data_IF_560058255502
#
_entry.id   IF_560058255502
#
_cell.length_a   1.000
_cell.length_b   1.000
_cell.length_c   1.000
_cell.angle_alpha   90.00
_cell.angle_beta   90.00
_cell.angle_gamma   90.00
#
_symmetry.space_group_name_H-M   'P 1'
#
loop_
_entity.id
_entity.type
_entity.pdbx_description
1 polymer ?
#
# COMPACT_ATOMS: atom_id res chain seq x y z
N UNK A 1 44.74 -25.81 -14.32
CA UNK A 1 45.35 -24.46 -13.80
C UNK A 1 44.85 -24.86 -12.29
N UNK A 2 45.36 -25.46 -11.16
CA UNK A 2 45.11 -25.08 -9.83
C UNK A 2 45.06 -23.92 -9.01
N UNK A 3 44.33 -23.15 -8.51
CA UNK A 3 44.28 -22.37 -7.73
C UNK A 3 43.95 -22.16 -6.62
N UNK A 4 44.00 -21.12 -5.51
CA UNK A 4 43.49 -21.03 -4.07
C UNK A 4 42.26 -20.51 -4.13
N UNK A 5 41.28 -21.04 -3.58
CA UNK A 5 40.22 -20.67 -3.01
C UNK A 5 39.69 -20.84 -1.63
N UNK A 6 38.68 -20.20 -0.94
CA UNK A 6 37.85 -20.65 0.24
C UNK A 6 36.80 -21.31 0.04
N UNK A 7 36.49 -22.41 0.80
CA UNK A 7 35.21 -23.16 0.74
C UNK A 7 34.47 -22.67 2.19
N UNK A 8 33.32 -22.41 1.89
CA UNK A 8 31.99 -22.78 3.27
C UNK A 8 31.01 -23.78 3.01
N UNK A 9 30.70 -24.98 3.38
CA UNK A 9 29.64 -25.71 3.47
C UNK A 9 28.19 -25.82 3.85
N UNK A 10 28.28 -24.51 4.24
CA UNK A 10 26.89 -23.88 4.47
C UNK A 10 25.89 -24.29 5.66
N UNK A 11 26.76 -25.21 6.47
CA UNK A 11 26.30 -25.80 7.73
C UNK A 11 26.97 -24.96 8.92
N UNK A 12 28.55 -24.80 8.39
CA UNK A 12 29.29 -23.93 9.74
C UNK A 12 29.67 -22.74 8.97
N UNK A 13 29.83 -21.84 10.08
CA UNK A 13 30.84 -20.24 9.29
C UNK A 13 32.24 -20.65 9.27
N UNK A 14 32.57 -21.83 9.05
CA UNK A 14 34.29 -21.44 9.07
C UNK A 14 34.51 -22.14 8.02
N UNK A 15 35.65 -21.13 7.17
CA UNK A 15 36.55 -20.51 5.97
C UNK A 15 37.59 -22.36 5.86
N UNK A 16 37.36 -22.89 4.71
CA UNK A 16 38.18 -23.79 4.46
C UNK A 16 38.79 -23.46 3.00
N UNK A 17 40.31 -23.38 3.58
CA UNK A 17 41.23 -23.37 2.08
C UNK A 17 41.30 -24.70 0.98
N UNK A 18 40.92 -24.08 -0.17
CA UNK A 18 40.92 -25.11 -1.05
C UNK A 18 41.95 -24.95 -2.34
N UNK A 19 42.13 -26.05 -2.70
CA UNK A 19 42.88 -25.59 -3.70
C UNK A 19 41.22 -26.62 -5.33
N UNK A 20 41.61 -25.30 -6.25
CA UNK A 20 40.31 -25.24 -7.06
C UNK A 20 41.30 -25.45 -8.40
N UNK A 21 40.17 -26.61 -8.82
CA UNK A 21 40.67 -26.59 -10.05
C UNK A 21 39.70 -26.41 -11.34
N UNK A 22 40.01 -26.45 -12.43
CA UNK A 22 38.33 -26.43 -13.60
C UNK A 22 39.34 -27.62 -14.27
N UNK A 23 38.14 -29.16 -14.53
CA UNK A 23 38.61 -30.07 -15.39
C UNK A 23 37.16 -30.42 -15.90
N UNK A 24 37.21 -30.07 -17.68
CA UNK A 24 36.21 -30.04 -18.41
C UNK A 24 35.24 -28.91 -17.65
N UNK A 25 34.37 -29.34 -17.83
CA UNK A 25 32.79 -29.05 -17.17
C UNK A 25 32.59 -29.22 -15.87
N UNK A 26 33.49 -28.97 -15.06
CA UNK A 26 33.43 -29.99 -13.65
C UNK A 26 35.04 -28.70 -12.87
N UNK A 27 33.90 -27.60 -11.86
CA UNK A 27 34.87 -27.65 -10.28
C UNK A 27 35.21 -28.59 -9.78
N UNK A 28 36.57 -29.10 -9.74
CA UNK A 28 37.05 -29.90 -8.66
C UNK A 28 37.89 -29.34 -7.75
N UNK A 29 37.56 -29.54 -6.44
CA UNK A 29 38.06 -28.63 -5.05
C UNK A 29 38.38 -29.91 -4.03
N UNK A 30 39.70 -29.62 -3.28
CA UNK A 30 40.22 -30.54 -2.07
C UNK A 30 40.50 -29.69 -1.20
N UNK A 31 40.61 -30.27 -0.17
CA UNK A 31 41.67 -29.48 1.11
C UNK A 31 42.14 -30.36 1.94
N UNK A 32 42.84 -29.90 3.28
CA UNK A 32 43.23 -30.66 4.64
C UNK A 32 41.74 -31.45 5.04
N UNK A 33 40.99 -30.48 5.38
CA UNK A 33 39.08 -30.77 5.97
C UNK A 33 38.34 -30.70 4.65
N UNK A 34 38.35 -31.11 3.35
CA UNK A 34 37.56 -30.86 2.58
C UNK A 34 37.57 -32.53 1.87
N UNK A 35 37.18 -32.96 1.19
CA UNK A 35 37.09 -34.22 0.42
C UNK A 35 37.00 -33.64 -1.05
N UNK A 36 37.67 -34.56 -1.49
CA UNK A 36 37.59 -33.97 -3.46
C UNK A 36 36.42 -34.26 -3.79
N UNK A 37 35.99 -32.66 -3.76
CA UNK A 37 34.53 -32.12 -4.19
C UNK A 37 34.57 -31.64 -5.87
N UNK A 38 33.32 -32.11 -6.14
CA UNK A 38 33.23 -31.56 -7.96
C UNK A 38 31.90 -30.85 -7.94
N UNK A 39 32.30 -29.63 -8.47
CA UNK A 39 30.61 -29.22 -9.11
C UNK A 39 30.31 -29.04 -10.35
N UNK A 40 29.23 -29.00 -10.86
CA UNK A 40 29.20 -28.75 -12.35
C UNK A 40 28.49 -27.47 -12.12
N UNK A 41 29.21 -26.98 -13.65
CA UNK A 41 29.39 -25.58 -13.93
C UNK A 41 27.91 -24.72 -14.39
N UNK A 42 27.39 -25.98 -14.93
CA UNK A 42 25.72 -25.65 -15.38
C UNK A 42 25.08 -25.57 -14.30
N UNK A 43 25.22 -25.80 -13.10
CA UNK A 43 24.86 -25.56 -11.54
C UNK A 43 24.98 -24.73 -10.59
N UNK A 44 25.93 -23.81 -10.83
CA UNK A 44 26.70 -22.91 -10.53
C UNK A 44 25.98 -21.56 -10.89
N UNK A 45 25.64 -20.80 -9.40
CA UNK A 45 24.73 -19.26 -9.86
C UNK A 45 25.89 -18.60 -8.86
N UNK A 46 26.06 -17.37 -9.48
CA UNK A 46 26.29 -16.03 -8.95
C UNK A 46 25.78 -15.71 -7.74
N UNK A 47 26.49 -15.42 -6.43
CA UNK A 47 25.64 -14.67 -5.70
C UNK A 47 25.81 -13.51 -5.69
N UNK A 48 26.82 -12.59 -6.03
CA UNK A 48 27.41 -11.26 -6.99
C UNK A 48 27.55 -10.80 -8.09
N UNK A 49 27.13 -10.61 -8.37
CA UNK A 49 28.29 -10.24 -10.25
C UNK A 49 29.88 -10.15 -9.77
N UNK A 50 30.67 -10.80 -10.83
CA UNK A 50 31.81 -10.66 -10.79
C UNK A 50 32.06 -9.02 -11.08
N UNK A 51 32.77 -8.41 -10.05
CA UNK A 51 33.55 -6.85 -9.88
C UNK A 51 35.15 -6.97 -9.39
N UNK A 52 35.70 -6.14 -10.40
CA UNK A 52 37.07 -5.93 -10.31
C UNK A 52 37.16 -5.55 -8.42
N UNK A 53 38.64 -6.28 -8.43
CA UNK A 53 39.19 -6.43 -6.95
C UNK A 53 38.20 -7.01 -6.14
N UNK A 54 37.32 -7.46 -6.46
CA UNK A 54 36.43 -8.23 -5.11
C UNK A 54 36.47 -9.84 -6.05
N UNK A 55 36.34 -10.56 -4.53
CA UNK A 55 36.32 -12.06 -4.56
C UNK A 55 35.02 -12.39 -5.57
N UNK A 56 35.04 -13.26 -6.36
CA UNK A 56 34.04 -14.27 -6.73
C UNK A 56 33.01 -14.93 -6.23
N UNK A 57 32.28 -14.97 -5.44
CA UNK A 57 31.41 -15.72 -4.81
C UNK A 57 30.12 -16.62 -5.75
N UNK A 58 30.56 -17.91 -5.29
CA UNK A 58 29.60 -18.94 -6.63
C UNK A 58 28.95 -19.72 -5.30
N UNK A 59 27.55 -19.91 -5.74
CA UNK A 59 26.97 -21.23 -4.61
C UNK A 59 26.65 -22.32 -6.04
N UNK A 60 26.48 -23.47 -5.84
CA UNK A 60 25.28 -24.49 -6.46
C UNK A 60 24.35 -24.93 -6.15
N UNK A 61 23.78 -25.52 -7.43
CA UNK A 61 22.03 -25.55 -7.19
C UNK A 61 21.90 -26.86 -6.03
N UNK A 62 22.21 -27.77 -5.91
CA UNK A 62 22.23 -29.27 -5.83
C UNK A 62 23.01 -28.95 -4.07
N UNK A 63 23.29 -28.09 -3.55
CA UNK A 63 24.33 -27.62 -2.13
C UNK A 63 23.92 -26.29 -1.87
N UNK A 64 22.50 -26.19 -1.68
CA UNK A 64 22.25 -24.51 -1.05
C UNK A 64 22.95 -24.36 0.29
N UNK A 65 23.35 -23.08 0.16
CA UNK A 65 24.03 -22.85 1.26
C UNK A 65 25.67 -22.51 1.26
N UNK A 66 26.51 -23.62 0.63
CA UNK A 66 27.74 -23.63 0.18
C UNK A 66 28.09 -22.60 -0.86
N UNK A 67 29.23 -22.27 -0.54
CA UNK A 67 30.09 -21.24 -1.56
C UNK A 67 31.23 -21.50 -1.42
N UNK A 68 31.60 -21.31 -3.15
CA UNK A 68 33.54 -21.01 -3.08
C UNK A 68 33.23 -19.78 -3.13
N UNK A 69 34.85 -19.27 -2.70
CA UNK A 69 35.26 -17.92 -2.87
C UNK A 69 36.62 -18.31 -3.62
N UNK A 70 36.10 -17.45 -4.90
CA UNK A 70 37.58 -16.88 -5.82
C UNK A 70 38.18 -15.98 -5.93
N UNK A 71 39.24 -15.52 -5.10
CA UNK A 71 40.10 -14.24 -5.45
C UNK A 71 41.00 -13.98 -6.66
N UNK A 72 41.39 -15.16 -7.54
CA UNK A 72 41.72 -14.95 -8.88
C UNK A 72 41.44 -14.43 -9.83
N UNK A 73 41.44 -13.64 -10.67
CA UNK A 73 40.38 -12.61 -11.17
C UNK A 73 41.02 -13.04 -12.86
N UNK A 74 42.26 -14.27 -13.01
CA UNK A 74 42.40 -14.42 -14.26
C UNK A 74 41.46 -15.81 -14.96
N UNK A 75 41.25 -16.51 -13.38
CA UNK A 75 40.43 -17.69 -13.09
C UNK A 75 38.98 -17.04 -13.75
N UNK A 76 38.37 -16.26 -12.84
CA UNK A 76 37.38 -15.51 -12.66
C UNK A 76 36.70 -15.02 -13.59
N UNK A 77 38.08 -14.13 -14.92
CA UNK A 77 37.55 -13.55 -16.21
C UNK A 77 37.25 -15.13 -17.50
N UNK A 78 38.03 -16.05 -17.50
CA UNK A 78 37.78 -17.19 -17.90
C UNK A 78 36.59 -18.20 -17.74
N UNK A 79 36.70 -18.04 -16.51
CA UNK A 79 35.28 -18.88 -16.38
C UNK A 79 33.96 -18.36 -16.79
N UNK A 80 34.18 -16.80 -16.01
CA UNK A 80 33.17 -16.33 -16.29
C UNK A 80 32.66 -16.22 -18.46
N UNK A 81 34.13 -15.53 -19.23
CA UNK A 81 33.99 -15.54 -20.49
C UNK A 81 33.60 -16.51 -21.32
N UNK A 82 33.48 -18.14 -20.63
CA UNK A 82 32.97 -19.26 -21.29
C UNK A 82 31.53 -19.84 -20.79
N UNK A 83 31.43 -19.24 -19.64
CA UNK A 83 29.64 -19.25 -18.86
C UNK A 83 28.96 -18.18 -18.79
N UNK A 84 28.15 -17.34 -19.46
CA UNK A 84 27.60 -15.98 -19.74
C UNK A 84 26.65 -16.25 -18.29
N UNK A 85 25.97 -17.21 -18.37
CA UNK A 85 24.94 -17.03 -17.19
C UNK A 85 25.70 -16.66 -15.39
N UNK A 86 27.19 -16.64 -15.33
CA UNK A 86 27.71 -16.65 -14.11
C UNK A 86 28.60 -15.27 -13.76
N UNK A 87 28.03 -14.46 -15.22
CA UNK A 87 27.97 -13.03 -15.31
C UNK A 87 26.64 -12.16 -14.26
N UNK A 88 26.09 -12.45 -13.41
CA UNK A 88 25.08 -12.77 -12.83
C UNK A 88 23.85 -11.41 -13.89
N UNK A 89 23.49 -10.81 -12.63
CA UNK A 89 22.57 -9.53 -13.32
C UNK A 89 21.23 -10.34 -13.45
N UNK A 90 20.28 -9.11 -12.79
CA UNK A 90 18.94 -9.23 -12.99
C UNK A 90 18.08 -9.57 -14.62
N UNK A 91 17.58 -10.49 -14.82
CA UNK A 91 17.47 -11.04 -15.83
C UNK A 91 16.16 -10.05 -16.02
N UNK A 92 16.12 -9.81 -17.36
CA UNK A 92 15.45 -8.30 -18.24
C UNK A 92 13.76 -8.95 -18.08
N UNK A 93 13.50 -10.39 -18.03
CA UNK A 93 12.23 -10.71 -17.92
C UNK A 93 12.19 -10.75 -15.96
N UNK A 94 12.66 -10.75 -15.32
CA UNK A 94 12.80 -10.45 -13.94
C UNK A 94 12.44 -9.08 -13.78
N UNK A 95 12.29 -8.01 -14.39
CA UNK A 95 12.76 -6.92 -14.01
C UNK A 95 11.10 -6.17 -14.60
N UNK A 96 10.77 -7.22 -15.83
CA UNK A 96 9.46 -6.95 -16.39
C UNK A 96 8.33 -6.98 -15.72
N UNK A 97 8.38 -8.40 -15.27
CA UNK A 97 7.45 -9.07 -14.51
C UNK A 97 7.50 -8.45 -12.91
N UNK A 98 8.61 -8.16 -12.83
CA UNK A 98 8.45 -7.03 -11.73
C UNK A 98 7.86 -5.48 -11.34
N UNK A 99 7.88 -5.14 -12.63
CA UNK A 99 7.32 -3.52 -12.90
C UNK A 99 6.04 -3.77 -13.38
N UNK A 100 5.34 -4.98 -14.20
CA UNK A 100 4.39 -5.31 -14.68
C UNK A 100 3.10 -5.57 -13.55
N UNK A 101 3.70 -6.26 -12.03
CA UNK A 101 3.34 -6.55 -11.08
C UNK A 101 2.73 -5.30 -10.08
N UNK A 102 3.90 -4.53 -10.33
CA UNK A 102 4.12 -2.77 -9.71
C UNK A 102 3.16 -2.07 -9.98
N UNK A 103 3.18 -2.07 -11.63
CA UNK A 103 1.85 -0.58 -11.87
C UNK A 103 0.99 -1.27 -11.83
N UNK A 104 0.42 -2.95 -12.47
CA UNK A 104 -0.29 -3.47 -12.03
C UNK A 104 -1.41 -3.52 -10.83
N UNK A 105 -0.74 -3.18 -9.60
CA UNK A 105 -0.66 -3.16 -8.02
C UNK A 105 -1.39 -1.56 -7.99
N UNK A 106 -0.80 -0.48 -8.41
CA UNK A 106 -0.71 0.89 -8.67
C UNK A 106 -1.75 1.13 -9.17
N UNK A 107 -2.24 0.40 -10.16
CA UNK A 107 -3.38 0.96 -11.17
C UNK A 107 -4.92 -0.17 -10.28
N UNK A 108 -4.86 -0.95 -9.66
CA UNK A 108 -5.55 -1.77 -9.11
C UNK A 108 -6.11 -0.83 -7.75
N UNK A 109 -5.24 -0.53 -6.91
CA UNK A 109 -5.32 0.28 -5.55
C UNK A 109 -6.36 1.40 -6.15
N UNK A 110 -5.68 2.57 -7.13
CA UNK A 110 -6.10 4.09 -7.40
C UNK A 110 -7.74 3.34 -8.40
N UNK A 111 -7.78 2.06 -9.03
CA UNK A 111 -8.87 1.89 -9.79
C UNK A 111 -10.24 1.73 -8.32
N UNK A 112 -10.07 0.69 -7.47
CA UNK A 112 -10.29 0.83 -6.21
C UNK A 112 -10.88 1.58 -5.31
N UNK A 113 -10.38 2.74 -5.27
CA UNK A 113 -10.16 4.19 -4.58
C UNK A 113 -11.11 5.19 -5.37
N UNK A 114 -10.73 4.81 -6.33
CA UNK A 114 -12.10 5.85 -7.33
C UNK A 114 -13.77 5.28 -7.13
N UNK A 115 -13.53 3.93 -7.38
CA UNK A 115 -14.72 2.90 -7.44
C UNK A 115 -15.32 3.15 -5.74
N UNK A 116 -14.70 3.48 -4.93
CA UNK A 116 -14.95 3.35 -3.50
C UNK A 116 -15.59 4.85 -3.11
N UNK A 117 -15.07 5.80 -3.80
CA UNK A 117 -15.62 6.90 -3.47
C UNK A 117 -16.64 7.56 -4.54
N UNK A 118 -16.50 7.24 -5.88
CA UNK A 118 -17.69 7.61 -6.70
C UNK A 118 -18.93 6.93 -7.27
N UNK A 119 -18.35 5.66 -7.05
CA UNK A 119 -19.53 4.77 -7.44
C UNK A 119 -20.47 4.04 -5.87
N UNK A 120 -19.89 3.59 -5.06
CA UNK A 120 -20.19 2.84 -4.10
C UNK A 120 -21.26 4.02 -3.16
N UNK A 121 -21.06 5.43 -2.56
CA UNK A 121 -22.08 6.04 -2.14
C UNK A 121 -23.48 6.40 -2.89
N UNK A 122 -23.80 6.18 -3.86
CA UNK A 122 -24.89 6.41 -4.60
C UNK A 122 -25.92 4.61 -4.49
N UNK A 123 -25.05 3.94 -3.91
CA UNK A 123 -25.61 2.54 -4.03
C UNK A 123 -25.85 2.42 -2.56
N UNK A 124 -25.26 2.34 -2.08
CA UNK A 124 -25.04 2.56 -0.09
C UNK A 124 -25.74 3.41 0.34
N UNK A 125 -26.01 4.73 0.14
CA UNK A 125 -27.15 5.60 0.79
C UNK A 125 -28.34 5.19 1.16
N UNK A 126 -28.96 4.47 0.06
CA UNK A 126 -30.43 3.22 -0.16
C UNK A 126 -30.53 2.51 1.64
N UNK A 127 -29.19 1.70 2.18
CA UNK A 127 -29.47 0.49 2.40
C UNK A 127 -28.74 0.96 3.68
N UNK A 128 -28.12 1.94 4.29
CA UNK A 128 -27.10 2.25 5.15
C UNK A 128 -28.39 2.14 6.04
N UNK A 129 -28.05 1.63 7.40
CA UNK A 129 -28.72 1.91 8.59
C UNK A 129 -28.74 3.13 9.20
N UNK A 130 -30.12 3.42 9.75
CA UNK A 130 -30.07 4.95 10.24
C UNK A 130 -29.20 5.20 11.36
N UNK A 131 -28.69 4.40 12.01
CA UNK A 131 -27.75 4.42 13.36
C UNK A 131 -26.70 5.37 12.71
N UNK A 132 -26.08 4.61 11.58
CA UNK A 132 -25.15 5.01 10.71
C UNK A 132 -24.84 6.38 10.06
N UNK A 133 -26.03 6.68 9.16
CA UNK A 133 -26.67 8.01 8.80
C UNK A 133 -26.66 8.94 9.94
N UNK A 134 -26.85 8.75 11.37
CA UNK A 134 -27.07 9.71 12.11
C UNK A 134 -25.63 9.58 12.66
N UNK A 135 -24.62 8.91 12.73
CA UNK A 135 -23.23 9.22 13.59
C UNK A 135 -22.82 9.94 12.02
N UNK A 136 -22.70 9.72 11.06
CA UNK A 136 -22.14 10.39 9.96
C UNK A 136 -22.58 11.86 10.05
N UNK A 137 -23.66 12.03 10.03
CA UNK A 137 -24.07 13.42 9.93
C UNK A 137 -24.00 13.96 11.39
N UNK A 138 -24.10 13.60 12.51
CA UNK A 138 -23.18 14.05 13.85
C UNK A 138 -22.00 14.67 13.64
N UNK A 139 -21.19 13.92 12.91
CA UNK A 139 -19.80 14.28 12.23
C UNK A 139 -19.27 15.18 11.23
N UNK A 140 -20.15 15.17 10.04
CA UNK A 140 -20.41 16.21 9.24
C UNK A 140 -20.48 18.03 10.13
N UNK A 141 -21.94 17.55 11.05
CA UNK A 141 -22.21 18.76 11.50
C UNK A 141 -21.43 19.29 12.34
N UNK A 142 -20.57 18.23 13.23
CA UNK A 142 -19.69 18.86 14.32
C UNK A 142 -18.13 19.64 13.59
N UNK A 143 -17.67 19.21 12.06
CA UNK A 143 -16.80 19.54 11.42
C UNK A 143 -17.50 21.04 10.88
N UNK A 144 -18.55 20.97 10.35
CA UNK A 144 -18.92 22.43 10.08
C UNK A 144 -19.19 23.18 11.15
N UNK A 145 -19.74 23.07 12.04
CA UNK A 145 -19.95 24.13 13.30
C UNK A 145 -18.94 24.34 14.31
N UNK A 146 -17.70 23.38 14.03
CA UNK A 146 -16.61 23.77 15.05
C UNK A 146 -16.93 23.91 16.12
N UNK A 147 -16.64 25.12 16.99
CA UNK A 147 -17.04 25.80 18.17
C UNK A 147 -17.77 26.20 18.46
N UNK A 148 -19.11 26.53 17.66
CA UNK A 148 -20.06 27.19 16.92
C UNK A 148 -21.44 27.01 18.14
N UNK A 149 -22.26 27.44 19.17
CA UNK A 149 -22.98 27.19 19.98
C UNK A 149 -24.70 27.40 19.35
N UNK A 150 -25.30 26.08 19.68
CA UNK A 150 -26.60 25.16 19.23
C UNK A 150 -27.43 26.42 19.91
N UNK A 151 -28.30 27.32 18.84
CA UNK A 151 -29.17 28.12 19.59
C UNK A 151 -30.19 26.87 20.09
N UNK A 152 -30.61 26.90 21.41
CA UNK A 152 -31.68 26.18 22.00
C UNK A 152 -32.89 27.36 22.91
N UNK A 153 -33.73 28.19 21.91
CA UNK A 153 -34.75 28.78 22.93
C UNK A 153 -35.94 27.97 22.68
N UNK A 154 -36.63 27.71 24.29
CA UNK A 154 -38.19 27.70 24.28
C UNK A 154 -39.00 27.69 22.91
N UNK A 155 -38.91 29.07 22.92
CA UNK A 155 -39.74 29.85 21.35
C UNK A 155 -39.36 28.76 20.00
N UNK A 156 -38.14 28.94 19.92
CA UNK A 156 -37.16 28.46 18.91
C UNK A 156 -37.11 27.11 18.55
N UNK A 157 -37.55 26.08 19.43
CA UNK A 157 -38.00 24.94 19.61
C UNK A 157 -39.58 24.66 18.87
N UNK A 158 -40.30 25.54 19.24
CA UNK A 158 -41.78 24.84 18.91
C UNK A 158 -41.77 26.32 17.39
N UNK A 159 -41.17 27.36 17.60
CA UNK A 159 -40.82 27.29 15.62
C UNK A 159 -40.86 26.35 15.08
N UNK A 160 -39.54 25.70 15.19
CA UNK A 160 -39.13 24.83 14.48
C UNK A 160 -39.95 23.55 14.16
N UNK A 161 -40.85 23.20 15.50
CA UNK A 161 -41.63 21.86 15.29
C UNK A 161 -42.79 22.81 14.22
N UNK A 162 -43.71 23.66 14.77
CA UNK A 162 -43.91 24.30 13.64
C UNK A 162 -44.50 24.34 11.99
N UNK A 163 -42.72 24.85 11.53
CA UNK A 163 -42.62 24.55 10.85
C UNK A 163 -42.18 22.98 9.68
N UNK A 164 -41.33 22.23 10.43
CA UNK A 164 -41.67 20.72 10.49
C UNK A 164 -43.05 20.32 10.36
N UNK A 165 -43.83 20.50 11.02
CA UNK A 165 -45.05 19.76 11.19
C UNK A 165 -46.00 20.81 9.75
N UNK A 166 -45.99 21.63 9.12
CA UNK A 166 -46.21 22.54 8.62
C UNK A 166 -45.39 21.58 6.79
N UNK A 167 -44.52 21.50 6.78
CA UNK A 167 -43.68 20.93 5.92
C UNK A 167 -44.14 19.36 5.26
N UNK A 168 -44.65 18.82 6.40
CA UNK A 168 -45.41 17.38 6.73
C UNK A 168 -46.82 17.62 6.44
N UNK A 169 -47.42 18.58 6.12
CA UNK A 169 -48.77 18.42 5.65
C UNK A 169 -48.79 18.78 4.48
N UNK A 170 -49.49 17.33 4.00
CA UNK A 170 -49.63 16.76 2.67
C UNK A 170 -48.92 16.06 1.69
N UNK A 171 -47.54 15.89 2.47
CA UNK A 171 -46.17 15.01 2.16
C UNK A 171 -46.24 14.04 3.05
N UNK A 172 -47.30 12.75 2.45
CA UNK A 172 -46.71 11.46 3.96
C UNK A 172 -45.13 10.97 3.42
N UNK A 173 -44.96 10.80 2.44
CA UNK A 173 -43.27 10.14 2.19
C UNK A 173 -42.14 11.45 2.26
N UNK A 174 -42.64 12.66 3.23
CA UNK A 174 -41.23 13.35 4.07
C UNK A 174 -40.94 12.34 5.48
N UNK A 175 -39.50 12.14 4.42
CA UNK A 175 -38.48 11.13 5.75
C UNK A 175 -38.45 12.00 7.31
N UNK A 176 -38.21 11.63 8.29
CA UNK A 176 -38.26 12.28 9.38
C UNK A 176 -37.06 13.47 9.56
N UNK A 177 -37.24 14.30 9.61
CA UNK A 177 -36.51 15.62 9.71
C UNK A 177 -36.08 16.19 11.16
N UNK A 178 -35.35 16.78 11.32
CA UNK A 178 -34.87 17.46 12.46
C UNK A 178 -34.11 18.36 12.05
N UNK A 179 -34.38 19.81 12.54
CA UNK A 179 -34.11 21.42 12.19
C UNK A 179 -32.94 21.66 13.38
N UNK A 180 -31.78 22.51 13.29
CA UNK A 180 -31.46 22.89 14.26
C UNK A 180 -30.60 24.16 13.95
N UNK A 181 -29.91 24.90 14.95
CA UNK A 181 -29.96 26.79 14.53
C UNK A 181 -28.45 26.67 15.21
N UNK A 182 -27.61 27.18 14.33
CA UNK A 182 -25.68 27.40 15.20
C UNK A 182 -25.53 28.85 15.19
N UNK A 183 -25.21 29.40 15.84
CA UNK A 183 -24.89 30.49 16.13
C UNK A 183 -23.62 30.93 15.42
N UNK A 184 -23.79 31.78 14.15
CA UNK A 184 -22.72 31.51 13.09
C UNK A 184 -23.62 32.08 12.13
N UNK A 185 -22.08 33.58 11.80
CA UNK A 185 -22.60 34.97 11.01
C UNK A 185 -22.86 34.93 9.44
N UNK A 186 -22.28 33.26 9.15
CA UNK A 186 -22.63 32.99 7.50
C UNK A 186 -24.06 33.06 7.39
N UNK A 187 -24.35 33.51 5.80
CA UNK A 187 -25.96 33.26 5.92
C UNK A 187 -26.12 32.21 4.70
N UNK A 188 -26.33 30.81 5.35
CA UNK A 188 -26.38 29.44 4.63
C UNK A 188 -27.18 28.67 5.74
N UNK A 189 -27.48 27.22 5.12
CA UNK A 189 -28.46 26.56 5.64
C UNK A 189 -27.72 24.99 4.64
N UNK A 190 -27.13 24.19 5.83
CA UNK A 190 -26.47 22.93 5.30
C UNK A 190 -27.87 21.47 5.57
N UNK A 191 -27.48 20.76 4.98
CA UNK A 191 -28.71 19.23 4.70
C UNK A 191 -27.33 18.22 5.30
N UNK A 192 -27.16 17.71 6.27
CA UNK A 192 -26.34 16.61 6.62
C UNK A 192 -27.41 15.31 7.19
N UNK A 193 -26.73 14.27 6.64
CA UNK A 193 -27.03 12.52 6.90
C UNK A 193 -28.05 12.68 8.09
N UNK A 194 -28.89 11.61 7.96
CA UNK A 194 -30.29 11.00 9.10
C UNK A 194 -31.02 12.48 9.09
N UNK A 195 -31.67 13.10 8.47
CA UNK A 195 -32.59 13.92 7.99
C UNK A 195 -32.18 15.55 8.63
N UNK A 196 -31.34 15.81 8.86
CA UNK A 196 -30.51 17.37 9.96
C UNK A 196 -30.73 18.13 9.08
N UNK A 197 -31.22 19.55 9.24
CA UNK A 197 -31.21 20.44 8.55
C UNK A 197 -30.53 21.64 9.25
N UNK A 198 -29.29 22.20 9.07
CA UNK A 198 -28.65 23.33 9.49
C UNK A 198 -29.28 24.36 9.76
N UNK A 199 -29.35 25.65 10.55
CA UNK A 199 -29.97 26.77 9.76
C UNK A 199 -28.84 27.60 10.42
N UNK A 200 -28.14 28.54 9.78
CA UNK A 200 -27.02 29.29 10.42
C UNK A 200 -27.44 30.33 11.11
N UNK A 201 -27.22 31.33 12.46
CA UNK A 201 -28.12 32.24 12.84
C UNK A 201 -27.75 33.84 11.55
N UNK A 202 -26.85 33.83 10.91
CA UNK A 202 -27.09 34.89 9.65
C UNK A 202 -28.19 34.61 8.48
N UNK A 203 -28.36 33.07 8.08
CA UNK A 203 -29.66 33.02 7.41
C UNK A 203 -30.94 33.64 8.02
N UNK A 204 -31.13 33.48 9.00
CA UNK A 204 -32.22 33.83 9.91
C UNK A 204 -32.63 35.15 10.27
N UNK A 205 -30.70 36.19 10.41
CA UNK A 205 -31.19 37.61 10.12
C UNK A 205 -31.07 38.34 9.16
N UNK A 206 -31.03 37.28 7.97
CA UNK A 206 -30.97 38.02 6.53
C UNK A 206 -32.66 37.95 5.89
N UNK A 207 -33.05 37.14 6.46
CA UNK A 207 -34.51 36.58 5.69
C UNK A 207 -35.61 37.69 6.19
N UNK A 208 -36.39 38.22 5.35
CA UNK A 208 -36.92 39.64 5.69
C UNK A 208 -38.21 39.03 6.02
N UNK A 209 -38.44 37.38 5.68
CA UNK A 209 -40.13 37.01 5.62
C UNK A 209 -40.46 36.06 6.46
N UNK A 210 -40.63 35.25 7.05
CA UNK A 210 -40.91 33.86 7.73
C UNK A 210 -40.55 32.42 5.90
N UNK A 211 -41.25 33.08 5.15
CA UNK A 211 -41.61 32.40 3.74
C UNK A 211 -40.10 32.40 3.31
N UNK A 212 -39.17 33.29 3.14
CA UNK A 212 -37.65 32.96 2.57
C UNK A 212 -37.16 31.44 3.56
N UNK A 213 -37.78 31.49 4.31
CA UNK A 213 -36.91 29.93 5.30
C UNK A 213 -37.38 29.19 4.95
N UNK A 214 -39.00 29.05 4.73
CA UNK A 214 -40.21 27.74 4.65
C UNK A 214 -40.39 27.34 3.37
#
# INVERSE_FOLDING_TARGET
MAIQAVYFDGEIARDRTVTLERIGDQLVFSGTDVPRTSWGIGGLHPIDPPTAGQPFRITHDHRPGARLVIRDEAFVQALVAENRHLKGGYSWLHLRQVAVWTVGGVLAIAALGYMLVSLLPQKVAFVLPEEWRNRVGNQVISSLVGTAKRCNTPAGESAKAAMIAALAEGNSDLPPIAMEVYDMELVNAFAAPGGKIIFTRGILEKADRPEEIA
#
